data_IF_699152120173
#
_entry.id   IF_699152120173
#
_cell.length_a   1.000
_cell.length_b   1.000
_cell.length_c   1.000
_cell.angle_alpha   90.00
_cell.angle_beta   90.00
_cell.angle_gamma   90.00
#
_symmetry.space_group_name_H-M   'P 1'
#
loop_
_entity.id
_entity.type
_entity.pdbx_description
1 polymer ?
#
# COMPACT_ATOMS: atom_id res chain seq x y z
N UNK A 1 5.21 10.11 3.27
CA UNK A 1 3.99 9.80 2.08
C UNK A 1 2.94 9.40 2.76
N UNK A 2 1.28 10.00 2.53
CA UNK A 2 -0.06 9.34 3.32
C UNK A 2 0.08 7.76 2.59
N UNK A 3 -0.03 6.85 3.23
CA UNK A 3 -0.27 5.63 2.73
C UNK A 3 -2.00 5.44 2.55
N UNK A 4 -2.46 5.78 3.61
CA UNK A 4 -4.11 6.00 3.42
C UNK A 4 -4.83 6.74 2.04
N UNK A 5 -3.83 7.31 1.30
CA UNK A 5 -4.10 7.77 0.10
C UNK A 5 -3.93 6.51 -0.97
N UNK A 6 -3.37 5.78 -0.63
CA UNK A 6 -3.09 4.53 -1.12
C UNK A 6 -4.22 3.44 -1.56
N UNK A 7 -4.50 3.64 -0.12
CA UNK A 7 -5.23 2.74 0.57
C UNK A 7 -6.90 3.38 -0.19
N UNK A 8 -6.80 4.31 -0.61
CA UNK A 8 -8.32 4.79 -1.32
C UNK A 8 -8.12 4.61 -2.34
N UNK A 9 -7.14 5.08 -3.28
CA UNK A 9 -6.66 4.04 -4.56
C UNK A 9 -7.57 3.05 -4.73
N UNK A 10 -6.51 2.14 -4.50
CA UNK A 10 -6.89 0.65 -4.22
C UNK A 10 -8.45 0.44 -4.10
N UNK A 11 -9.19 1.32 -2.99
CA UNK A 11 -10.63 1.19 -2.66
C UNK A 11 -11.03 1.41 -4.00
N UNK A 12 -10.81 2.30 -4.48
CA UNK A 12 -11.10 3.28 -6.26
C UNK A 12 -11.30 2.00 -7.24
N UNK A 13 -9.57 1.42 -6.91
CA UNK A 13 -9.58 0.14 -8.62
C UNK A 13 -10.20 -1.06 -7.96
N UNK A 14 -11.21 -0.98 -7.07
CA UNK A 14 -11.80 -2.54 -6.96
C UNK A 14 -11.26 -3.48 -6.13
N UNK A 15 -10.30 -3.08 -5.65
CA UNK A 15 -9.24 -4.51 -4.91
C UNK A 15 -9.67 -4.77 -3.75
N UNK A 16 -10.40 -3.59 -3.04
CA UNK A 16 -11.30 -4.44 -1.65
C UNK A 16 -12.02 -3.52 -1.39
N UNK A 17 -11.94 -3.32 0.20
CA UNK A 17 -12.77 -1.98 1.12
C UNK A 17 -11.88 -1.92 2.68
N UNK A 18 -11.60 -0.35 2.33
CA UNK A 18 -10.80 0.32 3.37
C UNK A 18 -11.34 -0.44 4.87
N UNK A 19 -10.25 -1.07 5.49
CA UNK A 19 -10.46 -1.00 7.09
C UNK A 19 -11.56 -2.60 7.39
N UNK A 20 -11.72 -3.53 6.05
CA UNK A 20 -12.43 -5.16 5.81
C UNK A 20 -11.22 -5.98 5.63
N UNK A 21 -10.75 -5.19 4.15
CA UNK A 21 -9.69 -5.92 3.33
C UNK A 21 -8.11 -5.05 3.33
N UNK A 22 -8.23 -3.57 3.33
CA UNK A 22 -7.10 -3.17 2.92
C UNK A 22 -7.25 -2.70 4.45
N UNK A 23 -5.79 -2.71 5.09
CA UNK A 23 -5.59 -1.87 6.17
C UNK A 23 -4.44 -1.04 6.26
N UNK A 24 -4.38 -0.06 6.69
CA UNK A 24 -3.07 1.17 6.85
C UNK A 24 -2.07 0.63 8.11
N UNK A 25 -0.92 0.70 8.51
CA UNK A 25 -0.36 0.40 9.87
C UNK A 25 -0.09 -0.90 9.88
N UNK A 26 -1.79 -1.27 10.41
CA UNK A 26 -1.65 -2.41 11.12
C UNK A 26 -3.03 -3.32 10.54
N UNK A 27 -2.97 -4.70 10.21
CA UNK A 27 -4.15 -5.58 9.91
C UNK A 27 -4.23 -6.55 11.18
N UNK A 28 -5.31 -6.62 11.51
CA UNK A 28 -5.53 -7.59 12.62
C UNK A 28 -5.54 -8.99 12.26
N UNK A 29 -5.23 -9.97 13.18
CA UNK A 29 -4.27 -11.49 13.40
C UNK A 29 -5.75 -12.40 13.07
N UNK A 30 -7.37 -12.08 12.65
CA UNK A 30 -7.85 -12.56 12.35
C UNK A 30 -8.77 -12.51 10.95
N UNK A 31 -8.09 -11.56 10.20
CA UNK A 31 -8.34 -11.15 8.96
C UNK A 31 -6.93 -12.51 8.11
N UNK A 32 -8.28 -13.60 7.54
CA UNK A 32 -7.29 -14.74 6.94
C UNK A 32 -7.19 -14.37 5.40
N UNK A 33 -7.49 -12.73 4.91
CA UNK A 33 -6.98 -12.83 3.51
C UNK A 33 -7.30 -11.03 3.71
N UNK A 34 -6.46 -10.53 3.27
CA UNK A 34 -6.02 -8.95 3.23
C UNK A 34 -4.68 -8.22 2.69
N UNK A 35 -5.17 -6.88 2.80
CA UNK A 35 -3.72 -6.49 1.89
C UNK A 35 -3.35 -5.27 3.25
N UNK A 36 -2.29 -5.36 3.71
CA UNK A 36 -1.53 -4.22 4.41
C UNK A 36 -0.77 -3.12 4.14
N UNK A 37 -0.81 -1.97 4.18
CA UNK A 37 0.23 -0.62 3.64
C UNK A 37 1.04 -0.72 4.96
N UNK A 38 2.29 -0.21 4.64
CA UNK A 38 3.01 -0.15 6.15
C UNK A 38 4.16 0.40 5.61
N UNK A 39 4.42 1.65 5.94
CA UNK A 39 5.83 2.07 6.09
C UNK A 39 7.01 1.74 7.20
N UNK A 40 8.32 2.00 6.45
CA UNK A 40 9.73 1.53 7.26
C UNK A 40 9.69 1.97 8.54
N UNK A 41 9.40 1.72 9.61
CA UNK A 41 9.32 2.60 10.80
C UNK A 41 10.95 3.41 11.12
N UNK A 42 11.70 2.47 10.51
CA UNK A 42 13.21 3.24 10.55
C UNK A 42 13.56 4.69 9.87
N UNK A 43 12.39 5.12 9.45
CA UNK A 43 12.39 6.99 9.12
C UNK A 43 12.87 6.92 7.46
N UNK A 44 13.36 7.37 6.81
CA UNK A 44 13.62 8.11 6.00
C UNK A 44 15.40 8.36 5.41
N UNK A 45 16.47 7.38 4.68
CA UNK A 45 17.60 8.02 5.48
C UNK A 45 17.78 9.19 4.51
N UNK A 46 18.74 10.17 4.87
CA UNK A 46 18.82 10.84 4.35
C UNK A 46 20.84 10.82 3.70
N UNK A 47 20.49 10.47 2.38
CA UNK A 47 21.74 10.54 1.31
C UNK A 47 22.28 12.31 1.38
N UNK A 48 23.15 12.59 1.90
CA UNK A 48 24.00 14.03 2.25
C UNK A 48 24.76 14.36 0.97
N UNK A 49 24.80 13.39 -0.39
CA UNK A 49 25.42 13.73 -1.66
C UNK A 49 24.27 14.18 -2.54
N UNK A 50 23.25 13.81 -1.97
CA UNK A 50 21.64 14.00 -2.51
C UNK A 50 20.64 14.99 -1.91
N UNK A 51 21.32 16.46 -1.74
CA UNK A 51 20.73 17.93 -0.97
C UNK A 51 19.08 17.74 -1.68
N UNK A 52 18.10 16.86 -0.91
CA UNK A 52 16.80 17.39 -0.97
C UNK A 52 16.22 16.18 -1.59
N UNK A 53 16.57 15.00 -1.93
CA UNK A 53 16.41 13.76 -2.33
C UNK A 53 15.97 13.03 -0.91
N UNK A 54 14.92 12.42 -0.93
CA UNK A 54 14.04 11.74 0.01
C UNK A 54 13.90 10.39 -0.36
N UNK A 55 13.98 9.21 -0.33
CA UNK A 55 13.72 7.91 -1.15
C UNK A 55 12.45 7.14 0.07
N UNK A 56 11.83 7.90 0.09
CA UNK A 56 10.05 7.33 0.53
C UNK A 56 9.91 6.12 0.56
N UNK A 57 9.57 4.93 1.15
CA UNK A 57 9.13 3.51 0.51
C UNK A 57 7.92 3.17 1.39
N UNK A 58 7.34 2.05 0.88
CA UNK A 58 6.10 1.40 1.63
C UNK A 58 6.08 0.07 1.39
N UNK A 59 5.74 -0.38 2.01
CA UNK A 59 5.38 -2.02 2.07
C UNK A 59 3.95 -2.28 1.41
N UNK A 60 3.67 -3.00 0.66
CA UNK A 60 2.48 -3.91 0.37
C UNK A 60 2.81 -5.50 0.59
N UNK A 61 1.43 -5.70 1.74
CA UNK A 61 1.77 -7.10 2.23
C UNK A 61 0.39 -7.73 1.78
N UNK A 62 0.34 -8.28 1.13
CA UNK A 62 -0.56 -9.40 0.73
C UNK A 62 -0.66 -10.47 1.24
N UNK A 63 -2.07 -10.60 1.95
CA UNK A 63 -2.22 -12.22 3.02
C UNK A 63 -3.45 -12.93 2.13
N UNK A 64 -2.96 -14.30 1.88
CA UNK A 64 -4.10 -15.25 1.33
C UNK A 64 -4.48 -16.60 2.13
N UNK A 65 -5.17 -17.63 1.93
CA UNK A 65 -4.74 -18.50 2.50
C UNK A 65 -4.42 -19.53 1.25
N UNK A 66 -3.60 -19.32 0.34
CA UNK A 66 -2.82 -20.08 -0.77
C UNK A 66 -2.14 -19.05 -1.38
N UNK A 67 -0.22 -19.26 -1.88
CA UNK A 67 0.46 -18.34 -2.24
C UNK A 67 -0.17 -18.19 -3.58
N UNK A 68 -1.07 -18.69 -4.43
CA UNK A 68 -1.43 -18.56 -5.87
C UNK A 68 -2.50 -17.35 -5.62
N UNK A 69 -3.43 -17.47 -4.70
CA UNK A 69 -4.58 -16.06 -4.52
C UNK A 69 -3.56 -15.09 -4.16
N UNK A 70 -2.68 -15.00 -3.68
CA UNK A 70 -1.93 -14.00 -2.58
C UNK A 70 -0.89 -13.27 -4.31
N UNK A 71 -0.33 -13.88 -5.19
CA UNK A 71 0.29 -13.53 -5.82
C UNK A 71 -1.15 -13.26 -7.22
N UNK A 72 -1.86 -13.54 -7.18
CA UNK A 72 -2.93 -13.04 -8.45
C UNK A 72 -3.27 -11.60 -7.90
N UNK A 73 -3.58 -11.40 -6.56
CA UNK A 73 -4.26 -9.99 -6.04
C UNK A 73 -3.18 -9.31 -5.88
N UNK A 74 -2.07 -9.82 -5.91
CA UNK A 74 -0.45 -8.63 -5.69
C UNK A 74 -0.24 -7.99 -7.43
N UNK A 75 -0.40 -9.02 -7.93
CA UNK A 75 -0.29 -8.63 -9.74
C UNK A 75 -1.44 -7.78 -9.81
N UNK A 76 -2.63 -7.43 -9.87
CA UNK A 76 -3.56 -6.86 -9.67
C UNK A 76 -3.59 -5.45 -8.80
N UNK A 77 -2.97 -5.26 -7.77
CA UNK A 77 -2.39 -4.25 -7.42
C UNK A 77 -0.96 -3.77 -7.72
N UNK A 78 -0.69 -4.29 -8.33
CA UNK A 78 0.62 -3.66 -9.65
C UNK A 78 0.51 -3.08 -10.38
N UNK A 79 -0.68 -3.94 -11.48
CA UNK A 79 -1.03 -3.24 -12.28
C UNK A 79 -1.92 -1.87 -11.93
N UNK A 80 -2.92 -1.73 -10.95
CA UNK A 80 -3.38 -0.24 -10.83
C UNK A 80 -2.16 0.90 -10.44
N UNK A 81 -0.87 0.79 -10.12
CA UNK A 81 0.41 1.59 -9.91
C UNK A 81 0.06 2.48 -10.82
N UNK A 82 -0.22 3.45 -11.09
CA UNK A 82 -0.04 4.73 -11.75
C UNK A 82 1.46 4.70 -12.17
N UNK A 83 1.64 4.44 -13.70
CA UNK A 83 2.46 5.30 -14.32
C UNK A 83 2.50 6.68 -14.35
N UNK A 84 1.58 7.36 -14.22
CA UNK A 84 1.39 8.67 -14.55
C UNK A 84 1.30 9.86 -12.65
N UNK A 85 1.28 11.13 -12.65
CA UNK A 85 0.52 11.63 -11.86
C UNK A 85 -0.93 11.51 -11.70
N UNK A 86 -1.43 11.06 -10.64
CA UNK A 86 -3.03 10.76 -10.30
C UNK A 86 -3.07 11.44 -9.05
N UNK A 87 -4.17 12.24 -9.32
CA UNK A 87 -5.01 12.73 -7.63
C UNK A 87 -6.00 11.58 -7.20
N UNK A 88 -5.47 11.34 -6.13
CA UNK A 88 -6.39 10.56 -4.91
C UNK A 88 -7.27 11.89 -4.80
N UNK A 89 -8.22 11.48 -5.05
CA UNK A 89 -9.57 12.90 -4.11
C UNK A 89 -10.02 12.22 -2.71
N UNK A 90 -9.17 13.34 -2.19
CA UNK A 90 -9.50 13.13 -0.92
C UNK A 90 -8.89 12.12 0.42
N UNK A 91 -8.19 12.73 1.11
CA UNK A 91 -7.63 12.01 2.55
C UNK A 91 -7.41 13.14 2.98
N UNK A 92 -8.33 13.27 4.11
CA UNK A 92 -8.61 13.98 5.19
C UNK A 92 -8.33 13.11 6.60
#
# INVERSE_FOLDING_TARGET
MFIEAFASLMQKAKIGTVGTDIFCHYMPANVKSGVLLVTPNTGITIDHELKGFYHDSFTVIVRNATITKAVAKANKIMDMFPVEETVSEGVY
#
